data_IF_271666728322
#
_entry.id   IF_271666728322
#
_cell.length_a   1.000
_cell.length_b   1.000
_cell.length_c   1.000
_cell.angle_alpha   90.00
_cell.angle_beta   90.00
_cell.angle_gamma   90.00
#
_symmetry.space_group_name_H-M   'P 1'
#
loop_
_entity.id
_entity.type
_entity.pdbx_description
1 polymer ?
#
# COMPACT_ATOMS: atom_id res chain seq x y z
N UNK A 1 19.91 6.82 -2.88
CA UNK A 1 18.62 6.94 -3.84
C UNK A 1 17.63 5.32 -3.65
N UNK A 2 16.90 5.74 -2.84
CA UNK A 2 15.92 4.15 -2.62
C UNK A 2 15.73 3.55 -3.98
N UNK A 3 16.15 1.92 -4.25
CA UNK A 3 16.52 1.28 -5.31
C UNK A 3 14.72 1.16 -5.29
N UNK A 4 14.09 1.52 -6.59
CA UNK A 4 12.43 0.95 -7.11
C UNK A 4 12.60 -0.29 -8.08
N UNK A 5 11.41 -0.71 -7.70
CA UNK A 5 11.08 -1.97 -8.64
C UNK A 5 9.69 -1.89 -9.16
N UNK A 6 9.43 -2.36 -10.34
CA UNK A 6 7.76 -2.29 -10.57
C UNK A 6 7.16 -3.36 -10.06
N UNK A 7 6.10 -3.35 -9.60
CA UNK A 7 4.55 -4.51 -9.45
C UNK A 7 3.89 -4.32 -9.91
N UNK A 8 3.69 -4.81 -11.22
CA UNK A 8 2.53 -4.68 -11.85
C UNK A 8 2.30 -3.00 -12.29
N UNK A 9 1.29 -2.47 -12.08
CA UNK A 9 1.03 -0.49 -12.20
C UNK A 9 1.86 -0.57 -11.55
N UNK A 10 2.30 -0.41 -10.33
CA UNK A 10 3.11 0.31 -9.15
C UNK A 10 4.66 0.82 -9.61
N UNK A 11 5.15 1.86 -9.54
CA UNK A 11 6.60 1.66 -8.74
C UNK A 11 6.93 1.58 -7.22
N UNK A 12 7.73 0.78 -6.77
CA UNK A 12 7.15 1.05 -5.25
C UNK A 12 9.03 0.77 -5.11
N UNK A 13 9.27 1.89 -3.70
CA UNK A 13 9.95 1.69 -3.34
C UNK A 13 11.02 0.01 -2.48
N UNK A 14 12.11 0.04 -2.57
CA UNK A 14 12.23 -1.28 -2.32
C UNK A 14 12.76 -1.47 -0.71
N UNK A 15 12.83 -0.33 -0.17
CA UNK A 15 12.60 -0.55 1.50
C UNK A 15 11.74 -0.19 2.26
N UNK A 16 10.89 -0.91 2.55
CA UNK A 16 9.87 -0.83 3.47
C UNK A 16 9.92 0.35 4.59
N UNK A 17 8.68 0.72 4.37
CA UNK A 17 8.48 1.96 5.24
C UNK A 17 7.83 1.66 6.48
N UNK A 18 7.08 0.63 7.03
CA UNK A 18 6.67 -0.10 8.11
C UNK A 18 6.62 -1.56 7.97
N UNK A 19 6.68 -1.89 9.15
CA UNK A 19 6.23 -3.49 9.48
C UNK A 19 4.76 -3.20 10.12
N UNK A 20 3.57 -4.32 9.49
CA UNK A 20 2.41 -4.55 10.40
C UNK A 20 2.70 -5.93 10.72
N UNK A 21 1.59 -6.35 11.40
CA UNK A 21 1.74 -7.31 12.04
C UNK A 21 1.72 -8.35 11.41
N UNK A 22 1.64 -9.25 10.07
CA UNK A 22 1.43 -9.68 9.24
C UNK A 22 2.37 -9.55 7.80
N UNK A 23 2.97 -8.66 7.53
CA UNK A 23 3.35 -7.90 6.53
C UNK A 23 4.35 -6.64 6.56
N UNK A 24 5.54 -6.41 5.35
CA UNK A 24 5.67 -5.09 5.21
C UNK A 24 5.01 -3.92 4.72
N UNK A 25 5.24 -2.97 4.84
CA UNK A 25 4.35 -1.70 3.93
C UNK A 25 5.11 -1.32 3.38
N UNK A 26 5.36 -0.78 2.08
CA UNK A 26 6.25 0.05 1.28
C UNK A 26 5.30 1.49 0.30
N UNK A 27 6.23 2.80 0.61
CA UNK A 27 5.73 3.83 -0.62
C UNK A 27 5.48 2.87 -2.12
N UNK A 28 4.66 3.63 -2.66
CA UNK A 28 4.72 3.33 -4.10
C UNK A 28 3.84 4.54 -4.96
N UNK A 29 3.95 4.64 -6.19
CA UNK A 29 3.09 5.27 -7.23
C UNK A 29 2.46 4.49 -7.98
N UNK A 30 1.08 4.28 -8.11
CA UNK A 30 0.20 4.49 -8.92
C UNK A 30 0.33 5.10 -10.15
N UNK A 31 0.85 4.02 -11.48
CA UNK A 31 1.10 4.40 -12.52
C UNK A 31 -0.25 4.80 -13.32
N UNK A 32 -1.70 3.99 -12.93
CA UNK A 32 -2.72 4.54 -14.13
C UNK A 32 -3.55 5.11 -13.29
N UNK A 33 -3.30 5.46 -11.82
CA UNK A 33 -4.12 6.42 -11.48
C UNK A 33 -3.56 8.03 -11.14
N UNK A 34 -2.19 7.91 -11.14
CA UNK A 34 -1.23 8.71 -11.77
C UNK A 34 -1.21 9.43 -9.89
N UNK A 35 -1.15 8.25 -8.60
CA UNK A 35 -1.01 9.12 -7.03
C UNK A 35 -0.12 8.28 -6.29
N UNK A 36 -0.01 8.97 -5.01
CA UNK A 36 1.26 8.13 -4.58
C UNK A 36 0.20 7.42 -3.41
N UNK A 37 0.88 5.74 -3.06
CA UNK A 37 -0.20 4.74 -2.43
C UNK A 37 0.98 4.09 -1.30
N UNK A 38 0.48 3.39 -0.57
CA UNK A 38 0.90 2.73 0.53
C UNK A 38 0.55 1.23 0.34
N UNK A 39 1.43 0.39 0.25
CA UNK A 39 1.21 -0.78 -0.44
C UNK A 39 1.95 -2.14 0.62
N UNK A 40 0.53 -2.74 1.23
CA UNK A 40 1.09 -3.53 2.35
C UNK A 40 1.75 -5.07 1.57
N UNK A 41 2.57 -5.57 1.46
CA UNK A 41 2.80 -7.36 1.21
C UNK A 41 2.56 -7.87 2.01
N UNK A 42 1.77 -8.92 2.07
CA UNK A 42 1.62 -9.71 3.09
C UNK A 42 1.69 -11.39 2.73
N UNK A 43 2.58 -12.58 2.82
CA UNK A 43 2.78 -13.54 2.42
C UNK A 43 1.32 -14.56 2.11
N UNK A 44 0.77 -14.75 3.47
CA UNK A 44 -0.25 -15.14 3.73
C UNK A 44 -1.47 -14.61 3.02
N UNK A 45 -2.56 -15.45 1.79
CA UNK A 45 -3.28 -14.85 1.04
C UNK A 45 -4.54 -15.13 1.98
N UNK A 46 -4.65 -15.79 3.02
CA UNK A 46 -6.19 -16.09 3.89
C UNK A 46 -6.27 -14.99 4.62
N UNK A 47 -4.77 -14.92 5.28
CA UNK A 47 -4.70 -13.43 6.09
C UNK A 47 -4.93 -12.24 5.45
N UNK A 48 -4.39 -12.08 4.44
CA UNK A 48 -4.62 -10.93 3.15
C UNK A 48 -6.00 -10.42 3.23
N UNK A 49 -6.94 -11.49 2.91
CA UNK A 49 -8.42 -11.38 2.59
C UNK A 49 -9.16 -11.14 3.89
N UNK A 50 -8.28 -11.48 5.24
CA UNK A 50 -8.99 -10.66 6.37
C UNK A 50 -8.86 -9.44 6.83
N UNK A 51 -7.82 -9.05 6.51
CA UNK A 51 -7.56 -7.68 6.79
C UNK A 51 -8.46 -6.82 5.74
N UNK A 52 -8.18 -7.11 3.90
CA UNK A 52 -9.06 -6.78 3.47
C UNK A 52 -10.44 -6.40 3.84
N UNK A 53 -11.17 -7.43 4.19
CA UNK A 53 -12.60 -7.44 4.77
C UNK A 53 -12.80 -6.50 5.61
N UNK A 54 -12.11 -6.62 6.49
CA UNK A 54 -12.12 -5.50 7.76
C UNK A 54 -11.70 -4.32 7.40
N UNK A 55 -11.06 -3.87 6.44
CA UNK A 55 -10.45 -2.38 5.94
C UNK A 55 -11.74 -1.96 5.20
N UNK A 56 -12.41 -3.12 4.68
CA UNK A 56 -13.59 -2.25 3.34
C UNK A 56 -15.01 -1.68 4.22
N UNK A 57 -14.62 -2.89 5.73
CA UNK A 57 -15.57 -2.65 6.87
C UNK A 57 -15.43 -0.87 7.41
N UNK A 58 -14.09 -0.62 7.77
CA UNK A 58 -14.30 -0.18 8.92
C UNK A 58 -13.15 0.97 8.55
N UNK A 59 -12.24 0.84 7.18
CA UNK A 59 -10.88 1.85 6.56
C UNK A 59 -11.47 2.61 6.19
N UNK A 60 -12.25 3.47 6.67
CA UNK A 60 -12.57 4.73 5.79
C UNK A 60 -11.99 5.78 7.00
N UNK A 61 -10.82 6.24 6.02
CA UNK A 61 -10.44 7.69 6.43
C UNK A 61 -10.59 8.56 5.52
N UNK A 62 -10.59 9.93 6.32
CA UNK A 62 -10.91 11.61 5.94
C UNK A 62 -10.55 11.49 4.25
N UNK A 63 -11.46 11.86 3.19
CA UNK A 63 -10.20 12.27 2.13
C UNK A 63 -9.37 13.54 2.80
N UNK A 64 -8.25 13.35 2.10
CA UNK A 64 -7.62 14.35 2.59
C UNK A 64 -7.95 15.43 1.47
N UNK A 65 -8.25 16.52 2.18
CA UNK A 65 -8.18 17.89 0.88
C UNK A 65 -7.07 17.70 0.67
N UNK A 66 -7.16 18.32 -0.43
CA UNK A 66 -6.11 18.52 -1.25
C UNK A 66 -5.83 20.29 -1.37
N UNK A 67 -5.36 20.91 0.23
CA UNK A 67 -5.03 22.05 -0.70
C UNK A 67 -3.98 22.27 -1.72
N UNK A 68 -4.39 22.86 -2.60
CA UNK A 68 -3.68 23.29 -3.76
C UNK A 68 -2.81 24.78 -3.66
#
# INVERSE_FOLDING_TARGET
MSRIVIWDQYKVEASPKGRGTYGKVYFGFDLKNRQKVCIKKVPNVTIAKKEVSIMKTYGHGKKGKHLG
#
